data_IF_608633942762
#
_entry.id   IF_608633942762
#
_cell.length_a   1.000
_cell.length_b   1.000
_cell.length_c   1.000
_cell.angle_alpha   90.00
_cell.angle_beta   90.00
_cell.angle_gamma   90.00
#
_symmetry.space_group_name_H-M   'P 1'
#
loop_
_entity.id
_entity.type
_entity.pdbx_description
1 polymer ?
#
# COMPACT_ATOMS: atom_id res chain seq x y z
N UNK A 1 3.44 25.00 28.40
CA UNK A 1 2.36 23.69 28.11
C UNK A 1 3.14 22.88 26.27
N UNK A 2 3.76 22.39 26.20
CA UNK A 2 4.23 22.05 24.76
C UNK A 2 3.04 21.03 24.53
N UNK A 3 2.47 20.99 23.62
CA UNK A 3 1.51 20.34 22.48
C UNK A 3 2.21 19.84 22.06
N UNK A 4 2.62 18.16 21.83
CA UNK A 4 2.84 17.28 21.39
C UNK A 4 1.99 16.83 20.43
N UNK A 5 1.91 18.08 18.91
CA UNK A 5 1.04 17.78 17.79
C UNK A 5 2.55 16.19 17.21
N UNK A 6 1.26 15.39 17.16
CA UNK A 6 1.87 14.06 16.25
C UNK A 6 2.24 14.57 14.63
N UNK A 7 3.37 14.96 14.98
CA UNK A 7 4.17 15.20 13.11
C UNK A 7 4.08 13.86 12.72
N UNK A 8 3.06 13.32 11.90
CA UNK A 8 2.87 12.95 10.70
C UNK A 8 3.43 13.82 10.00
N UNK A 9 5.08 12.93 9.21
CA UNK A 9 5.61 14.34 7.94
C UNK A 9 4.86 14.61 7.16
N UNK A 10 4.10 15.76 7.15
CA UNK A 10 3.42 16.87 6.63
C UNK A 10 3.87 16.52 4.61
N UNK A 11 5.19 16.01 4.58
CA UNK A 11 5.59 16.03 3.51
C UNK A 11 5.36 14.35 2.29
N UNK A 12 4.20 13.62 3.26
CA UNK A 12 3.65 12.56 2.17
C UNK A 12 2.66 13.60 1.40
N UNK A 13 3.28 13.13 0.21
CA UNK A 13 2.82 13.69 -1.11
C UNK A 13 0.63 13.49 -0.96
N UNK A 14 0.23 14.39 -1.15
CA UNK A 14 -1.25 13.97 -1.43
C UNK A 14 -1.27 13.19 -2.18
N UNK A 15 -0.85 12.61 -3.32
CA UNK A 15 -1.17 11.31 -3.82
C UNK A 15 -0.41 9.87 -2.96
N UNK A 16 0.26 9.91 -1.99
CA UNK A 16 0.39 9.01 -1.56
C UNK A 16 -0.82 8.51 -0.24
N UNK A 17 -1.05 10.00 -0.14
CA UNK A 17 -2.14 10.05 1.50
C UNK A 17 -3.22 9.45 0.88
N UNK A 18 -4.14 9.45 -0.39
CA UNK A 18 -4.76 9.24 -0.53
C UNK A 18 -4.58 7.34 -0.81
N UNK A 19 -3.81 7.13 -1.45
CA UNK A 19 -3.30 5.60 -1.40
C UNK A 19 -2.99 5.19 -0.29
N UNK A 20 -2.32 5.72 1.13
CA UNK A 20 -2.45 5.16 2.19
C UNK A 20 -3.53 4.89 2.54
N UNK A 21 -5.06 5.51 2.58
CA UNK A 21 -6.07 5.53 2.82
C UNK A 21 -6.57 4.16 2.45
N UNK A 22 -6.41 4.07 0.65
CA UNK A 22 -7.28 2.72 -0.09
C UNK A 22 -6.54 1.55 0.45
N UNK A 23 -5.20 1.68 0.91
CA UNK A 23 -4.32 0.26 1.27
C UNK A 23 -5.07 0.17 2.83
N UNK A 24 -5.85 1.00 3.58
CA UNK A 24 -6.18 0.93 5.05
C UNK A 24 -7.61 0.05 4.85
N UNK A 25 -8.20 0.79 3.86
CA UNK A 25 -9.19 -0.09 3.79
C UNK A 25 -10.02 -1.54 3.02
N UNK A 26 -8.66 -1.76 2.44
CA UNK A 26 -8.41 -3.04 2.24
C UNK A 26 -8.35 -4.18 2.86
N UNK A 27 -9.28 -4.70 2.69
CA UNK A 27 -9.51 -6.13 3.50
C UNK A 27 -8.55 -7.66 3.59
N UNK A 28 -8.23 -8.12 4.40
CA UNK A 28 -6.68 -8.93 4.35
C UNK A 28 -6.87 -9.89 2.88
N UNK A 29 -8.03 -10.51 2.76
CA UNK A 29 -8.52 -10.99 1.46
C UNK A 29 -8.08 -10.68 0.37
N UNK A 30 -8.57 -9.37 0.39
CA UNK A 30 -8.46 -8.51 -1.49
C UNK A 30 -7.18 -8.19 -1.36
N UNK A 31 -6.37 -7.94 -0.04
CA UNK A 31 -4.86 -7.54 -0.32
C UNK A 31 -4.20 -8.98 -0.70
N UNK A 32 -4.80 -9.72 -0.10
CA UNK A 32 -3.98 -11.46 -0.32
C UNK A 32 -4.26 -11.49 -2.03
N UNK A 33 -5.37 -11.17 -2.39
CA UNK A 33 -5.95 -11.60 -3.68
C UNK A 33 -5.05 -10.72 -4.70
N UNK A 34 -5.05 -9.24 -4.54
CA UNK A 34 -4.17 -8.33 -4.84
C UNK A 34 -2.23 -8.88 -5.11
N UNK A 35 -2.15 -8.96 -3.97
CA UNK A 35 -0.46 -9.47 -3.80
C UNK A 35 -0.05 -10.76 -4.90
N UNK A 36 -1.02 -11.43 -4.76
CA UNK A 36 -0.68 -13.01 -5.67
C UNK A 36 -1.07 -12.55 -6.84
N UNK A 37 -1.90 -12.10 -7.28
CA UNK A 37 -1.99 -11.78 -8.61
C UNK A 37 -0.97 -10.70 -9.69
N UNK A 38 -0.67 -9.54 -8.71
CA UNK A 38 0.33 -9.03 -9.14
C UNK A 38 1.52 -9.36 -8.93
N UNK A 39 2.13 -10.04 -7.82
CA UNK A 39 3.09 -10.64 -7.34
C UNK A 39 3.18 -12.15 -7.24
N UNK A 40 3.07 -12.97 -7.99
CA UNK A 40 2.79 -14.79 -7.63
C UNK A 40 3.80 -15.09 -7.25
N UNK A 41 5.13 -14.92 -7.07
CA UNK A 41 6.55 -15.21 -7.25
C UNK A 41 6.95 -15.33 -5.29
N UNK A 42 6.08 -13.96 -5.32
CA UNK A 42 6.75 -13.32 -4.01
C UNK A 42 5.66 -13.01 -3.10
N UNK A 43 4.56 -13.20 -3.49
CA UNK A 43 3.09 -13.34 -2.68
C UNK A 43 3.55 -14.16 -1.20
N UNK A 44 3.64 -14.91 -1.54
CA UNK A 44 3.64 -15.83 0.09
C UNK A 44 4.45 -15.11 1.03
N UNK A 45 5.89 -14.90 0.14
CA UNK A 45 7.02 -14.42 1.26
C UNK A 45 6.44 -13.13 1.85
N UNK A 46 5.72 -12.08 1.05
CA UNK A 46 5.40 -10.52 1.73
C UNK A 46 3.68 -11.23 2.57
N UNK A 47 3.13 -12.46 2.10
CA UNK A 47 2.46 -12.67 3.44
C UNK A 47 2.55 -13.33 4.71
N UNK A 48 3.80 -14.00 4.54
CA UNK A 48 4.37 -14.52 5.44
C UNK A 48 5.21 -13.60 6.93
N UNK A 49 5.21 -12.37 6.13
CA UNK A 49 5.71 -11.23 6.49
C UNK A 49 5.00 -10.39 7.23
N UNK A 50 3.94 -10.56 7.02
CA UNK A 50 2.55 -9.87 7.71
C UNK A 50 1.61 -10.70 8.32
N UNK A 51 1.57 -10.42 9.73
CA UNK A 51 0.78 -11.33 10.50
C UNK A 51 -0.61 -11.39 10.36
N UNK A 52 -1.80 -12.09 10.82
CA UNK A 52 -2.89 -11.76 10.95
C UNK A 52 -3.21 -11.03 11.95
N UNK A 53 -4.76 -10.54 11.82
CA UNK A 53 -4.90 -9.39 12.14
C UNK A 53 -4.23 -7.98 12.53
N UNK A 54 -3.21 -7.63 11.70
CA UNK A 54 -2.49 -6.22 11.65
C UNK A 54 -2.60 -5.59 10.77
N UNK A 55 -2.34 -4.04 10.60
CA UNK A 55 -2.62 -3.74 9.07
C UNK A 55 -1.30 -3.41 8.82
N UNK A 56 -1.22 -3.42 7.02
CA UNK A 56 -0.19 -3.73 6.28
C UNK A 56 0.86 -2.90 6.45
N UNK A 57 2.41 -3.01 7.02
CA UNK A 57 3.90 -2.85 7.19
C UNK A 57 4.73 -3.55 6.29
N UNK A 58 5.98 -2.46 6.38
CA UNK A 58 7.24 -2.61 5.81
C UNK A 58 6.73 -3.12 4.11
N UNK A 59 7.30 -4.08 3.53
CA UNK A 59 7.22 -4.89 2.56
C UNK A 59 5.47 -5.11 1.72
N UNK A 60 4.99 -5.46 2.78
CA UNK A 60 3.51 -5.82 2.53
C UNK A 60 2.85 -4.57 2.14
N UNK A 61 2.74 -3.49 2.95
CA UNK A 61 2.40 -1.85 2.92
C UNK A 61 3.02 -0.96 1.46
N UNK A 62 4.37 -1.72 1.26
CA UNK A 62 4.51 -1.15 0.08
C UNK A 62 4.39 -1.83 -1.11
N UNK A 63 4.20 -2.96 -1.35
CA UNK A 63 3.71 -3.41 -2.24
C UNK A 63 2.00 -3.41 -2.37
N UNK A 64 1.48 -3.20 -1.43
CA UNK A 64 -0.26 -2.69 -2.15
C UNK A 64 -0.11 -1.20 -2.44
N UNK A 65 1.19 -0.49 -2.09
CA UNK A 65 0.23 0.90 -2.53
C UNK A 65 1.20 1.05 -4.05
N UNK A 66 2.02 0.56 -4.43
CA UNK A 66 2.94 -0.10 -5.63
C UNK A 66 1.78 -0.48 -6.42
N UNK A 67 0.90 -1.45 -6.20
CA UNK A 67 -0.16 -2.09 -6.92
C UNK A 67 -1.15 -1.08 -7.52
N UNK A 68 -1.62 -0.04 -6.38
CA UNK A 68 -2.89 0.44 -5.85
C UNK A 68 -2.06 2.04 -7.15
N UNK A 69 -0.80 2.55 -6.76
CA UNK A 69 -0.35 3.20 -7.56
C UNK A 69 -0.31 3.29 -9.15
N UNK A 70 0.12 2.05 -9.38
CA UNK A 70 -0.18 1.32 -10.67
C UNK A 70 -1.54 1.62 -11.49
N UNK A 71 -2.48 1.48 -10.78
CA UNK A 71 -4.17 1.16 -11.05
C UNK A 71 -4.43 2.63 -11.48
N UNK A 72 -3.62 3.61 -10.29
CA UNK A 72 -4.11 4.71 -10.76
C UNK A 72 -3.78 5.73 -11.35
N UNK A 73 -2.64 5.07 -12.29
CA UNK A 73 -1.86 5.63 -13.82
C UNK A 73 -2.81 5.39 -14.62
N UNK A 74 -3.46 6.10 -15.89
CA UNK A 74 -4.21 5.59 -16.84
C UNK A 74 -2.98 5.07 -17.78
N UNK A 75 -2.66 3.97 -18.57
CA UNK A 75 -1.75 3.50 -19.14
C UNK A 75 -1.72 4.27 -20.45
N UNK A 76 -2.07 5.19 -20.54
CA UNK A 76 -1.53 6.40 -21.70
C UNK A 76 -0.44 7.02 -21.55
N UNK A 77 0.45 6.60 -21.02
CA UNK A 77 1.80 7.61 -20.54
C UNK A 77 3.03 7.43 -21.26
N UNK A 78 2.93 5.56 -22.00
CA UNK A 78 4.00 5.17 -22.88
C UNK A 78 3.86 5.07 -23.65
N UNK A 79 2.76 5.39 -24.73
CA UNK A 79 3.14 5.99 -26.45
C UNK A 79 3.69 6.97 -26.70
N UNK A 80 4.98 7.20 -26.70
CA UNK A 80 6.18 8.07 -27.45
C UNK A 80 7.24 7.62 -27.97
#
# INVERSE_FOLDING_TARGET
>A
MVRTLSVLPNDVDPFHRDHYAQVRKLGRDEAETLLRDNYPLVASAILNSWPPNEPPKGIALASLLGIISNRAEPVSRWKR
#
